data_IF_429100856548
#
_entry.id   IF_429100856548
#
_cell.length_a   1.000
_cell.length_b   1.000
_cell.length_c   1.000
_cell.angle_alpha   90.00
_cell.angle_beta   90.00
_cell.angle_gamma   90.00
#
_symmetry.space_group_name_H-M   'P 1'
#
loop_
_entity.id
_entity.type
_entity.pdbx_description
1 polymer ?
2 polymer ?
3 polymer ?
4 non-polymer ?
5 water ?
#
# COMPACT_ATOMS: atom_id res chain seq x y z
N UNK A 24 -4.19 27.60 5.91
CA UNK A 24 -5.15 26.52 5.56
C UNK A 24 -5.97 26.10 6.77
N UNK A 25 -7.30 26.21 6.66
CA UNK A 25 -8.24 25.63 7.64
C UNK A 25 -7.67 24.35 8.24
N UNK A 26 -7.32 23.44 7.33
CA UNK A 26 -6.92 22.07 7.67
C UNK A 26 -5.81 21.94 8.71
N UNK A 27 -4.80 22.79 8.64
CA UNK A 27 -3.62 22.58 9.48
C UNK A 27 -3.80 23.14 10.89
N UNK A 28 -4.83 23.96 11.07
CA UNK A 28 -5.12 24.54 12.37
C UNK A 28 -6.17 23.74 13.14
N UNK A 29 -6.71 22.69 12.53
CA UNK A 29 -7.70 21.85 13.20
C UNK A 29 -7.05 20.99 14.28
N UNK A 30 -7.68 20.91 15.45
CA UNK A 30 -7.31 19.91 16.44
C UNK A 30 -7.78 18.57 15.96
N UNK A 31 -7.22 17.53 16.58
CA UNK A 31 -7.59 16.16 16.30
C UNK A 31 -9.09 15.93 16.42
N UNK A 32 -9.71 16.38 17.51
CA UNK A 32 -11.15 16.29 17.67
C UNK A 32 -11.92 17.02 16.53
N UNK A 33 -11.42 18.18 16.13
CA UNK A 33 -12.10 18.92 15.06
C UNK A 33 -11.94 18.25 13.70
N UNK A 34 -10.80 17.62 13.45
CA UNK A 34 -10.60 16.83 12.21
C UNK A 34 -11.58 15.67 12.15
N UNK A 35 -11.67 14.93 13.24
CA UNK A 35 -12.64 13.82 13.33
C UNK A 35 -14.05 14.32 13.03
N UNK A 36 -14.46 15.42 13.67
CA UNK A 36 -15.79 16.00 13.47
C UNK A 36 -16.08 16.41 12.01
N UNK A 37 -15.11 17.07 11.40
CA UNK A 37 -15.17 17.45 9.99
C UNK A 37 -15.33 16.23 9.10
N UNK A 38 -14.58 15.16 9.34
CA UNK A 38 -14.69 13.99 8.49
C UNK A 38 -16.02 13.25 8.68
N UNK A 39 -16.49 13.14 9.93
CA UNK A 39 -17.80 12.57 10.21
C UNK A 39 -18.89 13.37 9.57
N UNK A 40 -18.84 14.69 9.74
CA UNK A 40 -19.82 15.59 9.12
C UNK A 40 -19.95 15.40 7.62
N UNK A 41 -18.83 15.14 6.96
CA UNK A 41 -18.75 15.04 5.51
C UNK A 41 -19.28 13.71 4.90
N UNK A 42 -19.60 12.73 5.72
CA UNK A 42 -19.88 11.38 5.23
C UNK A 42 -21.07 11.36 4.26
N UNK A 43 -20.92 10.72 3.10
CA UNK A 43 -22.01 10.68 2.15
C UNK A 43 -23.17 9.75 2.54
N UNK A 44 -24.32 9.90 1.87
CA UNK A 44 -25.45 9.01 2.06
C UNK A 44 -25.11 7.58 1.66
N UNK A 45 -25.66 6.61 2.36
CA UNK A 45 -25.57 5.22 1.92
C UNK A 45 -26.81 4.99 1.10
N UNK A 46 -26.62 4.60 -0.15
CA UNK A 46 -27.69 4.54 -1.12
C UNK A 46 -28.33 3.15 -1.18
N UNK A 47 -29.61 3.14 -1.54
CA UNK A 47 -30.32 1.91 -1.84
C UNK A 47 -30.22 1.67 -3.35
N UNK A 48 -30.09 0.41 -3.73
CA UNK A 48 -30.07 0.03 -5.13
C UNK A 48 -31.46 0.18 -5.75
N UNK A 49 -31.47 0.69 -6.98
CA UNK A 49 -32.70 0.84 -7.77
C UNK A 49 -32.70 -0.21 -8.89
N UNK A 55 -33.69 -13.75 -13.03
CA UNK A 55 -32.78 -13.60 -11.91
C UNK A 55 -31.56 -12.74 -12.22
N UNK A 56 -30.49 -12.92 -11.45
CA UNK A 56 -29.22 -12.29 -11.79
C UNK A 56 -28.62 -12.90 -13.03
N UNK A 57 -27.97 -12.05 -13.80
CA UNK A 57 -27.06 -12.45 -14.84
C UNK A 57 -25.83 -11.62 -14.60
N UNK A 58 -24.72 -11.94 -15.28
CA UNK A 58 -23.57 -11.06 -15.33
C UNK A 58 -23.98 -9.64 -15.71
N UNK A 59 -24.77 -9.55 -16.78
CA UNK A 59 -25.23 -8.27 -17.32
C UNK A 59 -26.02 -7.45 -16.29
N UNK A 60 -27.03 -8.08 -15.68
CA UNK A 60 -27.91 -7.37 -14.74
C UNK A 60 -27.12 -6.96 -13.52
N UNK A 61 -26.23 -7.84 -13.06
CA UNK A 61 -25.52 -7.57 -11.83
C UNK A 61 -24.52 -6.42 -11.98
N UNK A 62 -23.76 -6.43 -13.07
CA UNK A 62 -22.86 -5.33 -13.41
C UNK A 62 -23.65 -4.06 -13.65
N UNK A 63 -24.84 -4.20 -14.25
CA UNK A 63 -25.78 -3.09 -14.37
C UNK A 63 -26.14 -2.46 -13.02
N UNK A 64 -26.57 -3.29 -12.08
CA UNK A 64 -26.90 -2.79 -10.73
C UNK A 64 -25.69 -2.13 -10.07
N UNK A 65 -24.55 -2.81 -10.12
CA UNK A 65 -23.31 -2.27 -9.51
C UNK A 65 -22.86 -0.97 -10.15
N UNK A 66 -22.87 -0.94 -11.50
CA UNK A 66 -22.58 0.30 -12.23
C UNK A 66 -23.53 1.48 -11.91
N UNK A 67 -24.83 1.23 -11.87
CA UNK A 67 -25.83 2.27 -11.50
C UNK A 67 -25.59 2.85 -10.08
N UNK A 68 -25.38 1.96 -9.12
CA UNK A 68 -25.12 2.35 -7.76
C UNK A 68 -23.83 3.16 -7.67
N UNK A 69 -22.74 2.63 -8.25
CA UNK A 69 -21.47 3.36 -8.30
C UNK A 69 -21.60 4.75 -8.90
N UNK A 70 -22.31 4.88 -10.02
CA UNK A 70 -22.44 6.17 -10.69
C UNK A 70 -23.18 7.18 -9.82
N UNK A 71 -24.19 6.71 -9.10
CA UNK A 71 -24.88 7.56 -8.11
C UNK A 71 -23.98 7.94 -6.92
N UNK A 72 -23.21 6.97 -6.38
CA UNK A 72 -22.27 7.26 -5.30
C UNK A 72 -21.16 8.23 -5.73
N UNK A 73 -20.75 8.18 -6.99
CA UNK A 73 -19.77 9.14 -7.47
C UNK A 73 -20.22 10.60 -7.40
N UNK A 74 -21.51 10.87 -7.64
CA UNK A 74 -22.03 12.22 -7.50
C UNK A 74 -21.78 12.76 -6.07
N UNK A 75 -22.10 11.94 -5.08
CA UNK A 75 -21.98 12.30 -3.68
C UNK A 75 -20.52 12.35 -3.27
N UNK A 76 -19.70 11.48 -3.85
CA UNK A 76 -18.27 11.47 -3.55
C UNK A 76 -17.58 12.78 -3.88
N UNK A 77 -18.01 13.45 -4.96
CA UNK A 77 -17.36 14.70 -5.38
C UNK A 77 -17.56 15.73 -4.29
N UNK A 78 -18.74 15.72 -3.69
CA UNK A 78 -19.09 16.74 -2.72
C UNK A 78 -18.47 16.43 -1.38
N UNK A 79 -18.46 15.15 -1.03
CA UNK A 79 -17.69 14.63 0.10
C UNK A 79 -16.23 15.13 0.01
N UNK A 80 -15.60 14.93 -1.13
CA UNK A 80 -14.17 15.20 -1.25
C UNK A 80 -13.86 16.68 -0.97
N UNK A 81 -14.76 17.54 -1.42
CA UNK A 81 -14.63 18.96 -1.19
C UNK A 81 -14.78 19.38 0.29
N UNK A 82 -15.35 18.48 1.09
CA UNK A 82 -15.45 18.69 2.52
C UNK A 82 -14.30 18.07 3.35
N UNK A 83 -13.37 17.35 2.71
CA UNK A 83 -12.19 16.78 3.36
C UNK A 83 -11.17 17.90 3.59
N UNK A 84 -10.81 18.15 4.86
CA UNK A 84 -9.89 19.24 5.14
C UNK A 84 -8.68 19.17 4.22
N UNK A 85 -8.39 20.28 3.56
CA UNK A 85 -7.22 20.36 2.68
C UNK A 85 -7.49 20.27 1.19
N UNK A 86 -8.52 19.52 0.83
CA UNK A 86 -8.79 19.18 -0.55
C UNK A 86 -9.15 20.38 -1.38
N UNK A 87 -9.94 21.27 -0.80
CA UNK A 87 -10.38 22.49 -1.48
C UNK A 87 -9.25 23.51 -1.70
N UNK A 88 -8.20 23.41 -0.90
CA UNK A 88 -7.04 24.27 -1.06
C UNK A 88 -6.26 23.97 -2.35
N UNK A 89 -6.55 22.83 -3.00
CA UNK A 89 -5.83 22.45 -4.24
C UNK A 89 -6.53 22.99 -5.48
N UNK A 90 -5.78 23.08 -6.57
CA UNK A 90 -6.36 23.51 -7.82
C UNK A 90 -7.43 22.55 -8.23
N UNK A 91 -8.32 23.03 -9.08
CA UNK A 91 -9.37 22.14 -9.55
C UNK A 91 -8.76 20.99 -10.35
N UNK A 92 -7.69 21.25 -11.09
CA UNK A 92 -7.00 20.21 -11.84
C UNK A 92 -6.46 19.11 -10.94
N UNK A 93 -5.83 19.51 -9.84
CA UNK A 93 -5.31 18.54 -8.87
C UNK A 93 -6.42 17.79 -8.10
N UNK A 94 -7.51 18.49 -7.75
CA UNK A 94 -8.69 17.84 -7.16
C UNK A 94 -9.23 16.71 -8.07
N UNK A 95 -9.40 17.01 -9.36
CA UNK A 95 -9.89 16.03 -10.36
C UNK A 95 -8.94 14.85 -10.46
N UNK A 96 -7.65 15.13 -10.55
CA UNK A 96 -6.65 14.08 -10.63
C UNK A 96 -6.70 13.16 -9.40
N UNK A 97 -6.78 13.72 -8.20
CA UNK A 97 -6.81 12.89 -7.02
C UNK A 97 -8.05 11.96 -7.06
N UNK A 98 -9.22 12.50 -7.41
CA UNK A 98 -10.46 11.71 -7.48
C UNK A 98 -10.43 10.66 -8.60
N UNK A 99 -9.91 11.02 -9.77
CA UNK A 99 -9.68 10.04 -10.82
C UNK A 99 -8.81 8.88 -10.35
N UNK A 100 -7.78 9.13 -9.54
CA UNK A 100 -6.94 8.02 -9.03
C UNK A 100 -7.62 7.19 -7.90
N UNK A 101 -8.42 7.83 -7.07
CA UNK A 101 -8.86 7.24 -5.81
C UNK A 101 -10.27 6.64 -5.81
N UNK A 102 -11.08 7.01 -6.78
CA UNK A 102 -12.54 6.82 -6.64
C UNK A 102 -12.91 5.34 -6.39
N UNK A 103 -12.24 4.40 -7.02
CA UNK A 103 -12.66 3.01 -6.85
C UNK A 103 -12.20 2.52 -5.48
N UNK A 104 -11.02 2.96 -5.02
CA UNK A 104 -10.56 2.65 -3.67
C UNK A 104 -11.53 3.15 -2.63
N UNK A 105 -12.09 4.34 -2.87
CA UNK A 105 -12.98 4.96 -1.93
C UNK A 105 -14.31 4.22 -1.88
N UNK A 106 -14.83 3.85 -3.05
CA UNK A 106 -16.05 3.00 -3.13
C UNK A 106 -15.83 1.67 -2.42
N UNK A 107 -14.68 1.05 -2.63
CA UNK A 107 -14.41 -0.25 -2.04
C UNK A 107 -14.24 -0.20 -0.53
N UNK A 108 -13.52 0.80 -0.01
CA UNK A 108 -13.35 0.83 1.45
C UNK A 108 -14.69 1.10 2.15
N UNK A 109 -15.51 1.96 1.55
CA UNK A 109 -16.90 2.18 1.97
C UNK A 109 -17.69 0.87 2.05
N UNK A 110 -17.58 0.10 0.99
CA UNK A 110 -18.26 -1.21 0.90
C UNK A 110 -17.79 -2.13 2.00
N UNK A 111 -16.47 -2.20 2.17
CA UNK A 111 -15.90 -3.07 3.20
C UNK A 111 -16.43 -2.67 4.59
N UNK A 112 -16.40 -1.38 4.90
CA UNK A 112 -16.93 -0.84 6.16
C UNK A 112 -18.36 -1.27 6.43
N UNK A 113 -19.25 -1.03 5.47
CA UNK A 113 -20.63 -1.37 5.71
C UNK A 113 -20.91 -2.89 5.63
N UNK A 114 -19.95 -3.67 5.14
CA UNK A 114 -20.10 -5.14 5.12
C UNK A 114 -19.52 -5.82 6.36
N UNK A 115 -18.80 -5.06 7.19
CA UNK A 115 -18.04 -5.60 8.34
C UNK A 115 -18.80 -6.53 9.23
N UNK A 116 -20.03 -6.17 9.56
CA UNK A 116 -20.85 -7.00 10.47
C UNK A 116 -21.59 -8.11 9.75
N UNK A 117 -21.25 -8.40 8.49
CA UNK A 117 -21.94 -9.45 7.74
C UNK A 117 -20.94 -10.43 7.14
N UNK A 118 -20.35 -11.28 7.98
CA UNK A 118 -19.43 -12.33 7.51
C UNK A 118 -19.94 -13.06 6.28
N UNK A 119 -19.11 -13.15 5.25
CA UNK A 119 -19.42 -13.91 4.05
C UNK A 119 -20.19 -13.11 3.01
N UNK A 120 -20.52 -11.85 3.31
CA UNK A 120 -21.36 -11.06 2.41
C UNK A 120 -20.84 -9.67 2.14
N UNK A 121 -21.22 -9.12 1.00
CA UNK A 121 -20.94 -7.73 0.65
C UNK A 121 -22.25 -6.94 0.61
N UNK A 122 -22.35 -5.94 1.49
CA UNK A 122 -23.55 -5.10 1.57
C UNK A 122 -23.38 -3.92 0.58
N UNK A 123 -23.64 -4.18 -0.70
CA UNK A 123 -23.56 -3.16 -1.74
C UNK A 123 -24.54 -2.03 -1.45
N UNK A 124 -25.72 -2.40 -0.99
CA UNK A 124 -26.69 -1.50 -0.46
C UNK A 124 -27.53 -2.29 0.55
N UNK A 125 -28.25 -1.62 1.45
CA UNK A 125 -29.06 -2.36 2.43
C UNK A 125 -30.03 -3.33 1.76
N UNK A 126 -30.50 -3.01 0.56
CA UNK A 126 -31.34 -3.92 -0.21
C UNK A 126 -30.58 -4.73 -1.26
N UNK A 127 -29.24 -4.73 -1.20
CA UNK A 127 -28.43 -5.53 -2.13
C UNK A 127 -27.24 -6.11 -1.37
N UNK A 128 -27.52 -7.20 -0.68
CA UNK A 128 -26.56 -7.86 0.16
C UNK A 128 -26.23 -9.18 -0.55
N UNK A 129 -24.99 -9.35 -0.99
CA UNK A 129 -24.61 -10.50 -1.85
C UNK A 129 -23.59 -11.40 -1.19
N UNK A 130 -23.63 -12.71 -1.44
CA UNK A 130 -22.51 -13.57 -1.00
C UNK A 130 -21.59 -13.90 -2.17
N UNK A 131 -20.49 -14.60 -1.90
CA UNK A 131 -19.47 -14.83 -2.93
C UNK A 131 -19.95 -15.71 -4.10
N UNK A 132 -20.85 -16.66 -3.80
CA UNK A 132 -21.49 -17.48 -4.84
C UNK A 132 -22.03 -16.56 -5.95
N UNK A 133 -22.75 -15.53 -5.53
CA UNK A 133 -23.31 -14.53 -6.46
C UNK A 133 -22.25 -13.67 -7.18
N UNK A 134 -21.08 -13.48 -6.57
CA UNK A 134 -19.95 -12.81 -7.26
C UNK A 134 -19.59 -13.50 -8.58
N UNK A 135 -19.57 -14.83 -8.55
CA UNK A 135 -19.29 -15.63 -9.74
C UNK A 135 -20.21 -15.39 -10.93
N UNK A 136 -21.30 -14.65 -10.72
CA UNK A 136 -22.13 -14.15 -11.83
C UNK A 136 -21.28 -13.49 -12.90
N UNK A 137 -20.44 -12.55 -12.46
CA UNK A 137 -19.55 -11.82 -13.36
C UNK A 137 -18.21 -12.52 -13.44
N UNK A 138 -17.94 -13.16 -14.58
CA UNK A 138 -16.63 -13.78 -14.83
C UNK A 138 -15.53 -12.78 -14.54
N UNK A 139 -14.64 -13.14 -13.62
CA UNK A 139 -13.58 -12.25 -13.15
C UNK A 139 -13.86 -11.58 -11.82
N UNK A 140 -15.13 -11.54 -11.41
CA UNK A 140 -15.49 -10.79 -10.22
C UNK A 140 -15.33 -11.56 -8.90
N UNK A 141 -15.39 -12.89 -8.93
CA UNK A 141 -15.25 -13.67 -7.68
C UNK A 141 -13.89 -13.42 -7.00
N UNK A 142 -12.84 -13.25 -7.81
CA UNK A 142 -11.50 -12.83 -7.32
C UNK A 142 -11.57 -11.56 -6.46
N UNK A 143 -12.17 -10.54 -7.03
CA UNK A 143 -12.38 -9.27 -6.36
C UNK A 143 -13.29 -9.43 -5.12
N UNK A 144 -14.42 -10.14 -5.24
CA UNK A 144 -15.31 -10.40 -4.11
C UNK A 144 -14.60 -11.07 -2.94
N UNK A 145 -13.78 -12.06 -3.22
CA UNK A 145 -12.99 -12.74 -2.16
C UNK A 145 -12.01 -11.81 -1.45
N UNK A 146 -11.33 -10.98 -2.23
CA UNK A 146 -10.45 -9.98 -1.67
C UNK A 146 -11.21 -8.98 -0.80
N UNK A 147 -12.40 -8.55 -1.23
CA UNK A 147 -13.18 -7.64 -0.41
C UNK A 147 -13.60 -8.27 0.92
N UNK A 148 -14.08 -9.51 0.88
CA UNK A 148 -14.49 -10.27 2.06
C UNK A 148 -13.32 -10.44 3.05
N UNK A 149 -12.14 -10.72 2.51
CA UNK A 149 -10.92 -10.80 3.30
C UNK A 149 -10.59 -9.50 3.99
N UNK A 150 -10.83 -8.37 3.33
CA UNK A 150 -10.60 -7.10 3.94
C UNK A 150 -11.60 -6.86 5.07
N UNK A 151 -12.85 -7.19 4.79
CA UNK A 151 -13.92 -7.08 5.77
C UNK A 151 -13.64 -7.91 7.02
N UNK A 152 -13.17 -9.13 6.81
CA UNK A 152 -12.73 -9.98 7.88
C UNK A 152 -11.51 -9.40 8.66
N UNK A 153 -10.56 -8.79 7.96
CA UNK A 153 -9.44 -8.10 8.63
C UNK A 153 -9.94 -6.94 9.52
N UNK A 154 -10.85 -6.13 9.00
CA UNK A 154 -11.43 -5.01 9.74
C UNK A 154 -12.05 -5.55 11.04
N UNK A 155 -12.81 -6.63 10.87
CA UNK A 155 -13.54 -7.25 11.98
C UNK A 155 -12.54 -7.77 13.01
N UNK A 156 -11.47 -8.39 12.53
CA UNK A 156 -10.42 -8.96 13.36
C UNK A 156 -9.67 -7.88 14.16
N UNK A 157 -9.54 -6.68 13.59
CA UNK A 157 -8.97 -5.54 14.31
C UNK A 157 -9.95 -4.73 15.11
N UNK A 158 -11.25 -5.03 15.02
CA UNK A 158 -12.28 -4.19 15.60
C UNK A 158 -12.10 -2.72 15.14
N UNK A 159 -11.91 -2.53 13.83
CA UNK A 159 -11.81 -1.19 13.24
C UNK A 159 -12.99 -0.32 13.65
N UNK A 160 -12.71 0.90 14.09
CA UNK A 160 -13.76 1.82 14.46
C UNK A 160 -14.05 2.82 13.35
N UNK A 161 -15.23 3.42 13.40
CA UNK A 161 -15.67 4.33 12.31
C UNK A 161 -14.78 5.56 12.13
N UNK A 162 -14.32 6.13 13.24
CA UNK A 162 -13.41 7.29 13.18
C UNK A 162 -12.10 6.95 12.45
N UNK A 163 -11.60 5.72 12.64
CA UNK A 163 -10.43 5.23 11.95
C UNK A 163 -10.71 5.03 10.46
N UNK A 164 -11.85 4.42 10.15
CA UNK A 164 -12.29 4.23 8.76
C UNK A 164 -12.35 5.55 7.99
N UNK A 165 -12.95 6.57 8.61
CA UNK A 165 -13.12 7.85 7.99
C UNK A 165 -11.72 8.52 7.73
N UNK A 166 -10.80 8.38 8.68
CA UNK A 166 -9.44 8.81 8.46
C UNK A 166 -8.79 8.09 7.27
N UNK A 167 -8.89 6.77 7.25
CA UNK A 167 -8.32 6.02 6.14
C UNK A 167 -8.90 6.44 4.81
N UNK A 168 -10.22 6.66 4.75
CA UNK A 168 -10.82 7.12 3.49
C UNK A 168 -10.22 8.45 3.02
N UNK A 169 -10.00 9.39 3.94
CA UNK A 169 -9.37 10.68 3.57
C UNK A 169 -7.91 10.52 3.16
N UNK A 170 -7.20 9.62 3.80
CA UNK A 170 -5.84 9.29 3.37
C UNK A 170 -5.80 8.82 1.92
N UNK A 171 -6.71 7.92 1.56
CA UNK A 171 -6.77 7.39 0.17
C UNK A 171 -6.98 8.52 -0.82
N UNK A 172 -7.92 9.40 -0.51
CA UNK A 172 -8.18 10.55 -1.36
C UNK A 172 -6.92 11.38 -1.64
N UNK A 173 -6.20 11.71 -0.57
CA UNK A 173 -5.08 12.61 -0.70
C UNK A 173 -3.81 11.94 -1.22
N UNK A 174 -3.66 10.66 -0.90
CA UNK A 174 -2.43 9.87 -1.17
C UNK A 174 -2.35 9.16 -2.51
N UNK A 175 -3.46 8.61 -2.98
CA UNK A 175 -3.38 7.67 -4.10
C UNK A 175 -2.86 8.31 -5.39
N UNK A 176 -3.26 9.55 -5.69
CA UNK A 176 -2.77 10.24 -6.86
C UNK A 176 -1.62 11.23 -6.66
N UNK A 177 -1.06 11.30 -5.46
CA UNK A 177 -0.03 12.31 -5.18
C UNK A 177 1.32 12.05 -5.91
N UNK A 178 1.62 10.79 -6.22
CA UNK A 178 2.91 10.41 -6.82
C UNK A 178 2.85 10.53 -8.35
N UNK A 179 1.66 10.82 -8.90
CA UNK A 179 1.46 10.93 -10.34
C UNK A 179 0.92 12.29 -10.76
N UNK A 180 1.07 13.30 -9.91
CA UNK A 180 0.75 14.68 -10.26
C UNK A 180 1.39 15.12 -11.60
N UNK A 181 2.62 15.61 -11.56
CA UNK A 181 3.34 16.27 -12.67
C UNK A 181 4.08 17.47 -12.08
N UNK A 183 6.65 20.11 -12.55
CA UNK A 183 6.97 21.03 -13.65
C UNK A 183 6.74 22.50 -13.25
N UNK A 184 6.01 22.70 -12.13
CA UNK A 184 5.83 24.03 -11.55
C UNK A 184 6.11 24.04 -10.05
N UNK A 185 6.52 25.21 -9.56
CA UNK A 185 6.68 25.48 -8.15
C UNK A 185 5.36 25.31 -7.42
N UNK A 186 4.28 25.84 -8.00
CA UNK A 186 2.93 25.69 -7.48
C UNK A 186 2.66 24.24 -7.14
N UNK A 187 2.86 23.37 -8.12
CA UNK A 187 2.65 21.93 -7.95
C UNK A 187 3.46 21.34 -6.80
N UNK A 188 4.71 21.74 -6.66
CA UNK A 188 5.48 21.26 -5.53
C UNK A 188 4.86 21.75 -4.24
N UNK A 189 4.40 23.00 -4.23
CA UNK A 189 3.74 23.55 -3.04
C UNK A 189 2.47 22.77 -2.70
N UNK A 190 1.77 22.24 -3.72
CA UNK A 190 0.56 21.46 -3.54
C UNK A 190 0.84 20.15 -2.86
N UNK A 191 1.85 19.44 -3.36
CA UNK A 191 2.28 18.20 -2.75
C UNK A 191 2.71 18.43 -1.30
N UNK A 192 3.52 19.46 -1.01
CA UNK A 192 3.89 19.74 0.40
C UNK A 192 2.67 19.89 1.30
N UNK A 193 1.65 20.58 0.79
CA UNK A 193 0.40 20.78 1.50
C UNK A 193 -0.27 19.44 1.81
N UNK A 194 -0.44 18.62 0.78
CA UNK A 194 -1.02 17.30 0.95
C UNK A 194 -0.29 16.49 2.00
N UNK A 195 1.03 16.48 1.96
CA UNK A 195 1.80 15.75 2.96
C UNK A 195 1.61 16.29 4.36
N UNK A 196 1.45 17.62 4.47
CA UNK A 196 1.20 18.26 5.76
C UNK A 196 -0.15 17.84 6.32
N UNK A 197 -1.17 17.80 5.47
CA UNK A 197 -2.47 17.30 5.86
C UNK A 197 -2.43 15.80 6.21
N UNK A 198 -1.74 14.99 5.40
CA UNK A 198 -1.60 13.57 5.73
C UNK A 198 -0.97 13.39 7.12
N UNK A 199 0.03 14.20 7.47
CA UNK A 199 0.62 14.17 8.80
C UNK A 199 -0.42 14.48 9.88
N UNK A 200 -1.30 15.44 9.62
CA UNK A 200 -2.35 15.78 10.57
C UNK A 200 -3.33 14.61 10.76
N UNK A 201 -3.61 13.87 9.69
CA UNK A 201 -4.52 12.73 9.80
C UNK A 201 -3.83 11.64 10.63
N UNK A 202 -2.52 11.50 10.46
CA UNK A 202 -1.73 10.57 11.30
C UNK A 202 -1.84 10.93 12.77
N UNK A 203 -1.63 12.23 13.07
CA UNK A 203 -1.77 12.73 14.45
C UNK A 203 -3.16 12.41 14.99
N UNK A 204 -4.19 12.53 14.13
CA UNK A 204 -5.58 12.28 14.52
C UNK A 204 -5.86 10.80 14.85
N UNK A 205 -5.31 9.91 14.05
CA UNK A 205 -5.39 8.49 14.33
C UNK A 205 -4.73 8.19 15.68
N UNK A 206 -3.54 8.74 15.90
CA UNK A 206 -2.80 8.46 17.14
C UNK A 206 -3.61 8.98 18.32
N UNK A 207 -4.18 10.18 18.19
CA UNK A 207 -5.06 10.78 19.20
C UNK A 207 -6.25 9.87 19.56
N UNK A 208 -6.96 9.39 18.55
CA UNK A 208 -8.12 8.50 18.74
C UNK A 208 -7.70 7.27 19.53
N UNK A 209 -6.53 6.73 19.18
CA UNK A 209 -6.03 5.51 19.83
C UNK A 209 -5.60 5.73 21.26
N UNK A 210 -4.87 6.81 21.51
CA UNK A 210 -4.53 7.25 22.87
C UNK A 210 -5.76 7.46 23.75
N UNK A 211 -6.77 8.11 23.18
CA UNK A 211 -8.03 8.36 23.89
C UNK A 211 -8.74 7.06 24.20
N UNK A 212 -8.52 6.06 23.36
CA UNK A 212 -9.11 4.75 23.54
C UNK A 212 -8.30 3.87 24.51
N UNK A 213 -7.26 4.44 25.11
CA UNK A 213 -6.50 3.76 26.15
C UNK A 213 -5.41 2.82 25.65
N UNK A 214 -5.03 2.92 24.37
CA UNK A 214 -3.91 2.15 23.90
C UNK A 214 -2.58 2.71 24.40
N UNK A 215 -1.74 1.79 24.78
CA UNK A 215 -0.33 1.99 25.03
C UNK A 215 0.40 2.64 23.81
N UNK A 216 1.49 3.35 24.05
CA UNK A 216 2.29 3.94 22.97
C UNK A 216 2.68 2.86 21.96
N UNK A 217 3.17 1.74 22.47
CA UNK A 217 3.47 0.58 21.65
C UNK A 217 2.28 0.10 20.83
N UNK A 218 1.10 0.03 21.46
CA UNK A 218 -0.09 -0.45 20.79
C UNK A 218 -0.55 0.53 19.71
N UNK A 219 -0.33 1.82 19.97
CA UNK A 219 -0.69 2.90 19.09
C UNK A 219 0.10 2.79 17.80
N UNK A 220 1.43 2.65 17.88
CA UNK A 220 2.24 2.51 16.63
C UNK A 220 1.93 1.18 15.90
N UNK A 221 1.77 0.08 16.64
CA UNK A 221 1.41 -1.17 16.00
C UNK A 221 0.10 -1.04 15.23
N UNK A 222 -0.90 -0.39 15.84
CA UNK A 222 -2.19 -0.30 15.21
C UNK A 222 -2.20 0.66 14.03
N UNK A 223 -1.51 1.79 14.16
CA UNK A 223 -1.31 2.74 13.05
C UNK A 223 -0.77 1.98 11.84
N UNK A 224 0.23 1.14 12.04
CA UNK A 224 0.84 0.32 11.00
C UNK A 224 -0.15 -0.68 10.38
N UNK A 225 -0.86 -1.41 11.23
CA UNK A 225 -1.91 -2.33 10.79
C UNK A 225 -2.93 -1.64 9.87
N UNK A 226 -3.42 -0.48 10.29
CA UNK A 226 -4.38 0.26 9.49
C UNK A 226 -3.83 0.68 8.14
N UNK A 227 -2.63 1.26 8.17
CA UNK A 227 -2.05 1.81 6.93
C UNK A 227 -1.66 0.72 5.93
N UNK A 228 -1.25 -0.45 6.43
CA UNK A 228 -0.96 -1.57 5.59
C UNK A 228 -2.19 -2.09 4.84
N UNK A 229 -3.38 -1.89 5.38
CA UNK A 229 -4.59 -2.30 4.68
C UNK A 229 -4.75 -1.49 3.38
N UNK A 230 -4.25 -0.24 3.37
CA UNK A 230 -4.35 0.59 2.18
C UNK A 230 -3.63 0.03 0.95
N UNK A 231 -2.56 -0.73 1.16
CA UNK A 231 -1.91 -1.44 0.08
C UNK A 231 -2.85 -2.47 -0.54
N UNK A 232 -3.57 -3.19 0.30
CA UNK A 232 -4.56 -4.17 -0.21
C UNK A 232 -5.73 -3.44 -0.93
N UNK A 233 -6.16 -2.29 -0.45
CA UNK A 233 -7.27 -1.57 -1.10
C UNK A 233 -6.82 -1.08 -2.48
N UNK A 234 -5.56 -0.68 -2.57
CA UNK A 234 -4.94 -0.33 -3.86
C UNK A 234 -4.98 -1.49 -4.82
N UNK A 235 -4.50 -2.64 -4.35
CA UNK A 235 -4.46 -3.85 -5.16
C UNK A 235 -5.83 -4.21 -5.74
N UNK A 236 -6.84 -4.16 -4.89
CA UNK A 236 -8.23 -4.47 -5.30
C UNK A 236 -8.78 -3.47 -6.35
N UNK A 237 -8.50 -2.19 -6.16
CA UNK A 237 -8.89 -1.15 -7.09
C UNK A 237 -8.19 -1.37 -8.43
N UNK A 238 -6.91 -1.70 -8.42
CA UNK A 238 -6.23 -2.04 -9.65
C UNK A 238 -6.83 -3.25 -10.41
N UNK A 239 -7.16 -4.31 -9.68
CA UNK A 239 -7.84 -5.47 -10.31
C UNK A 239 -9.22 -5.08 -10.83
N UNK A 240 -9.95 -4.26 -10.06
CA UNK A 240 -11.25 -3.71 -10.50
C UNK A 240 -11.18 -2.89 -11.78
N UNK A 241 -10.24 -1.96 -11.83
CA UNK A 241 -10.01 -1.13 -13.02
C UNK A 241 -9.68 -1.99 -14.24
N UNK A 242 -8.84 -3.00 -14.06
CA UNK A 242 -8.52 -3.93 -15.13
C UNK A 242 -9.73 -4.63 -15.70
N UNK A 243 -10.58 -5.14 -14.82
CA UNK A 243 -11.84 -5.76 -15.20
C UNK A 243 -12.78 -4.77 -15.94
N UNK A 244 -12.98 -3.58 -15.38
CA UNK A 244 -13.80 -2.57 -16.03
C UNK A 244 -13.32 -2.23 -17.45
N UNK A 245 -12.01 -2.09 -17.63
CA UNK A 245 -11.42 -1.79 -18.94
C UNK A 245 -11.65 -2.95 -19.88
N UNK A 246 -11.35 -4.18 -19.45
CA UNK A 246 -11.53 -5.38 -20.29
C UNK A 246 -12.93 -5.42 -20.90
N UNK A 247 -13.94 -5.12 -20.07
CA UNK A 247 -15.33 -5.01 -20.53
C UNK A 247 -15.63 -3.57 -20.97
N UNK B 23 16.36 -17.25 23.59
CA UNK B 23 15.53 -16.21 22.92
C UNK B 23 16.02 -15.94 21.49
N UNK B 24 16.18 -17.00 20.70
CA UNK B 24 16.61 -16.89 19.30
C UNK B 24 15.46 -16.92 18.27
N UNK B 25 14.25 -17.26 18.73
CA UNK B 25 13.06 -17.24 17.85
C UNK B 25 12.63 -15.79 17.60
N UNK B 26 11.85 -15.59 16.53
CA UNK B 26 11.60 -14.26 15.99
C UNK B 26 10.91 -13.30 16.95
N UNK B 27 9.89 -13.81 17.64
CA UNK B 27 9.10 -12.96 18.53
C UNK B 27 9.86 -12.64 19.80
N UNK B 28 10.89 -13.43 20.10
CA UNK B 28 11.76 -13.20 21.22
C UNK B 28 12.86 -12.18 20.96
N UNK B 29 13.10 -11.84 19.70
CA UNK B 29 14.16 -10.92 19.39
C UNK B 29 13.82 -9.52 19.84
N UNK B 30 14.82 -8.82 20.36
CA UNK B 30 14.71 -7.39 20.56
C UNK B 30 14.75 -6.70 19.20
N UNK B 31 14.41 -5.40 19.23
CA UNK B 31 14.49 -4.55 18.07
C UNK B 31 15.89 -4.59 17.44
N UNK B 32 16.91 -4.35 18.25
CA UNK B 32 18.29 -4.41 17.75
C UNK B 32 18.63 -5.76 17.08
N UNK B 33 18.13 -6.85 17.66
CA UNK B 33 18.51 -8.20 17.20
C UNK B 33 17.83 -8.53 15.89
N UNK B 34 16.61 -8.05 15.74
CA UNK B 34 15.83 -8.17 14.52
C UNK B 34 16.49 -7.42 13.37
N UNK B 35 16.85 -6.16 13.59
CA UNK B 35 17.55 -5.36 12.58
C UNK B 35 18.81 -6.09 12.13
N UNK B 36 19.57 -6.54 13.11
CA UNK B 36 20.84 -7.20 12.86
C UNK B 36 20.64 -8.46 12.03
N UNK B 37 19.65 -9.28 12.40
CA UNK B 37 19.34 -10.48 11.65
C UNK B 37 18.97 -10.15 10.21
N UNK B 38 18.12 -9.13 10.01
CA UNK B 38 17.68 -8.72 8.68
C UNK B 38 18.84 -8.21 7.82
N UNK B 39 19.73 -7.42 8.42
CA UNK B 39 20.92 -6.97 7.70
C UNK B 39 21.79 -8.13 7.24
N UNK B 40 21.98 -9.11 8.11
CA UNK B 40 22.77 -10.31 7.79
C UNK B 40 22.20 -11.01 6.54
N UNK B 41 20.88 -10.97 6.38
CA UNK B 41 20.18 -11.70 5.32
C UNK B 41 20.12 -10.98 3.96
N UNK B 42 20.68 -9.78 3.85
CA UNK B 42 20.57 -9.00 2.61
C UNK B 42 21.19 -9.75 1.44
N UNK B 43 20.48 -9.78 0.30
CA UNK B 43 20.97 -10.50 -0.85
C UNK B 43 22.08 -9.73 -1.57
N UNK B 44 22.84 -10.41 -2.43
CA UNK B 44 23.84 -9.73 -3.23
C UNK B 44 23.16 -8.86 -4.27
N UNK B 45 23.81 -7.77 -4.63
CA UNK B 45 23.41 -6.94 -5.76
C UNK B 45 24.16 -7.46 -6.97
N UNK B 46 23.40 -7.89 -7.97
CA UNK B 46 23.98 -8.57 -9.11
C UNK B 46 24.46 -7.60 -10.18
N UNK B 47 25.46 -8.05 -10.91
CA UNK B 47 25.89 -7.39 -12.14
C UNK B 47 25.07 -8.01 -13.29
N UNK B 48 24.74 -7.22 -14.30
CA UNK B 48 24.12 -7.75 -15.51
C UNK B 48 25.17 -8.57 -16.27
N UNK B 49 24.83 -9.79 -16.68
CA UNK B 49 25.77 -10.66 -17.36
C UNK B 49 26.09 -10.15 -18.78
N UNK B 50 27.38 -10.19 -19.14
CA UNK B 50 27.91 -9.64 -20.40
C UNK B 50 28.93 -10.64 -20.96
N UNK B 51 28.90 -10.92 -22.26
CA UNK B 51 29.94 -11.75 -22.88
C UNK B 51 30.50 -10.94 -24.04
N UNK B 52 31.74 -10.44 -23.89
CA UNK B 52 32.34 -9.65 -24.96
C UNK B 52 32.45 -10.41 -26.28
N UNK B 53 32.34 -11.74 -26.26
CA UNK B 53 32.47 -12.54 -27.48
C UNK B 53 31.13 -12.76 -28.20
N UNK B 54 30.06 -12.21 -27.64
CA UNK B 54 28.72 -12.39 -28.19
C UNK B 54 28.01 -11.05 -28.37
N UNK B 55 28.56 -10.18 -29.22
CA UNK B 55 28.01 -8.83 -29.38
C UNK B 55 26.59 -8.81 -29.94
N UNK B 56 26.23 -9.79 -30.76
CA UNK B 56 24.99 -9.74 -31.54
C UNK B 56 23.77 -10.38 -30.91
N UNK B 57 23.96 -11.14 -29.84
CA UNK B 57 22.85 -11.81 -29.20
C UNK B 57 22.60 -11.15 -27.86
N UNK B 58 23.23 -10.00 -27.65
CA UNK B 58 22.89 -9.13 -26.56
C UNK B 58 21.37 -9.06 -26.52
N UNK B 59 20.82 -9.38 -25.36
CA UNK B 59 19.37 -9.35 -25.18
C UNK B 59 18.81 -7.96 -25.51
N UNK B 60 17.53 -7.91 -25.88
CA UNK B 60 16.85 -6.63 -25.98
C UNK B 60 16.86 -6.02 -24.58
N UNK B 61 16.39 -4.79 -24.48
CA UNK B 61 16.26 -4.15 -23.19
C UNK B 61 15.48 -5.05 -22.24
N UNK B 62 14.34 -5.56 -22.72
CA UNK B 62 13.48 -6.42 -21.93
C UNK B 62 14.15 -7.73 -21.55
N UNK B 63 14.95 -8.29 -22.44
CA UNK B 63 15.68 -9.50 -22.16
C UNK B 63 16.74 -9.28 -21.10
N UNK B 64 17.40 -8.12 -21.14
CA UNK B 64 18.40 -7.75 -20.13
C UNK B 64 17.76 -7.66 -18.75
N UNK B 65 16.60 -7.03 -18.68
CA UNK B 65 15.90 -6.84 -17.40
C UNK B 65 15.33 -8.17 -16.89
N UNK B 66 14.82 -8.97 -17.81
CA UNK B 66 14.25 -10.28 -17.50
C UNK B 66 15.31 -11.22 -16.94
N UNK B 67 16.44 -11.29 -17.61
CA UNK B 67 17.55 -12.12 -17.18
C UNK B 67 18.06 -11.72 -15.79
N UNK B 68 18.18 -10.40 -15.57
CA UNK B 68 18.59 -9.88 -14.28
C UNK B 68 17.60 -10.26 -13.21
N UNK B 69 16.33 -9.99 -13.48
CA UNK B 69 15.28 -10.23 -12.53
C UNK B 69 15.19 -11.71 -12.16
N UNK B 70 15.27 -12.60 -13.16
CA UNK B 70 15.24 -14.04 -12.90
C UNK B 70 16.40 -14.51 -12.00
N UNK B 71 17.57 -13.94 -12.20
CA UNK B 71 18.70 -14.22 -11.33
C UNK B 71 18.47 -13.67 -9.93
N UNK B 72 17.91 -12.47 -9.85
CA UNK B 72 17.55 -11.89 -8.56
C UNK B 72 16.52 -12.74 -7.81
N UNK B 73 15.56 -13.33 -8.53
CA UNK B 73 14.52 -14.12 -7.89
C UNK B 73 15.04 -15.36 -7.18
N UNK B 74 16.08 -15.98 -7.73
CA UNK B 74 16.72 -17.12 -7.09
C UNK B 74 17.25 -16.69 -5.73
N UNK B 75 17.96 -15.55 -5.68
CA UNK B 75 18.42 -15.00 -4.40
C UNK B 75 17.25 -14.55 -3.47
N UNK B 76 16.17 -14.08 -4.05
CA UNK B 76 15.03 -13.61 -3.25
C UNK B 76 14.37 -14.69 -2.40
N UNK B 77 14.22 -15.89 -2.96
CA UNK B 77 13.63 -17.02 -2.23
C UNK B 77 14.45 -17.30 -1.00
N UNK B 78 15.78 -17.29 -1.16
CA UNK B 78 16.69 -17.62 -0.05
C UNK B 78 16.70 -16.52 1.00
N UNK B 79 16.65 -15.27 0.57
CA UNK B 79 16.46 -14.13 1.47
C UNK B 79 15.19 -14.25 2.33
N UNK B 80 14.05 -14.46 1.66
CA UNK B 80 12.75 -14.57 2.35
C UNK B 80 12.79 -15.63 3.46
N UNK B 81 13.41 -16.77 3.17
CA UNK B 81 13.49 -17.88 4.08
C UNK B 81 14.49 -17.70 5.22
N UNK B 82 15.23 -16.60 5.17
CA UNK B 82 16.10 -16.16 6.27
C UNK B 82 15.44 -15.08 7.12
N UNK B 83 14.31 -14.55 6.69
CA UNK B 83 13.58 -13.55 7.46
C UNK B 83 12.96 -14.26 8.69
N UNK B 84 13.36 -13.89 9.91
CA UNK B 84 12.89 -14.60 11.10
C UNK B 84 11.36 -14.57 11.12
N UNK B 85 10.73 -15.75 11.26
CA UNK B 85 9.27 -15.86 11.22
C UNK B 85 8.74 -16.50 9.95
N UNK B 86 9.40 -16.26 8.81
CA UNK B 86 8.86 -16.63 7.51
C UNK B 86 8.78 -18.12 7.37
N UNK B 87 9.82 -18.80 7.85
CA UNK B 87 9.89 -20.21 7.66
C UNK B 87 9.05 -20.96 8.70
N UNK B 88 8.48 -20.25 9.67
CA UNK B 88 7.46 -20.81 10.56
C UNK B 88 6.12 -21.09 9.84
N UNK B 89 5.91 -20.50 8.67
CA UNK B 89 4.69 -20.69 7.90
C UNK B 89 4.80 -21.99 7.18
N UNK B 90 3.65 -22.57 6.80
CA UNK B 90 3.64 -23.73 5.92
C UNK B 90 4.29 -23.31 4.62
N UNK B 91 4.82 -24.29 3.90
CA UNK B 91 5.40 -24.07 2.59
C UNK B 91 4.46 -23.40 1.62
N UNK B 92 3.21 -23.86 1.60
CA UNK B 92 2.19 -23.27 0.72
C UNK B 92 2.05 -21.79 0.95
N UNK B 93 2.04 -21.40 2.23
CA UNK B 93 1.88 -20.01 2.60
C UNK B 93 3.10 -19.18 2.26
N UNK B 94 4.29 -19.74 2.46
CA UNK B 94 5.53 -19.09 2.04
C UNK B 94 5.51 -18.81 0.52
N UNK B 95 5.13 -19.81 -0.27
CA UNK B 95 5.13 -19.60 -1.75
C UNK B 95 4.12 -18.53 -2.13
N UNK B 96 2.96 -18.56 -1.48
CA UNK B 96 1.93 -17.58 -1.70
C UNK B 96 2.43 -16.16 -1.44
N UNK B 97 3.05 -15.95 -0.27
CA UNK B 97 3.50 -14.61 0.07
C UNK B 97 4.57 -14.13 -0.93
N UNK B 98 5.48 -15.05 -1.28
CA UNK B 98 6.51 -14.75 -2.29
C UNK B 98 5.93 -14.43 -3.65
N UNK B 99 4.98 -15.23 -4.11
CA UNK B 99 4.41 -14.96 -5.42
C UNK B 99 3.64 -13.63 -5.48
N UNK B 100 3.04 -13.22 -4.37
CA UNK B 100 2.43 -11.89 -4.27
C UNK B 100 3.42 -10.71 -4.20
N UNK B 101 4.53 -10.89 -3.50
CA UNK B 101 5.41 -9.75 -3.18
C UNK B 101 6.60 -9.56 -4.12
N UNK B 102 6.90 -10.53 -4.97
CA UNK B 102 8.24 -10.58 -5.59
C UNK B 102 8.61 -9.36 -6.41
N UNK B 103 7.66 -8.85 -7.20
CA UNK B 103 7.93 -7.66 -8.02
C UNK B 103 8.04 -6.36 -7.18
N UNK B 104 7.24 -6.26 -6.11
CA UNK B 104 7.38 -5.15 -5.13
C UNK B 104 8.74 -5.13 -4.50
N UNK B 105 9.25 -6.32 -4.15
CA UNK B 105 10.57 -6.48 -3.56
C UNK B 105 11.72 -6.14 -4.53
N UNK B 106 11.60 -6.56 -5.78
CA UNK B 106 12.61 -6.19 -6.79
C UNK B 106 12.62 -4.70 -6.95
N UNK B 107 11.42 -4.12 -7.03
CA UNK B 107 11.26 -2.70 -7.23
C UNK B 107 11.80 -1.84 -6.07
N UNK B 108 11.50 -2.20 -4.83
CA UNK B 108 12.01 -1.38 -3.73
C UNK B 108 13.52 -1.52 -3.62
N UNK B 109 14.05 -2.73 -3.85
CA UNK B 109 15.49 -2.93 -3.93
C UNK B 109 16.13 -2.07 -5.02
N UNK B 110 15.49 -2.03 -6.17
CA UNK B 110 15.97 -1.18 -7.27
C UNK B 110 16.01 0.29 -6.87
N UNK B 111 14.93 0.76 -6.24
CA UNK B 111 14.83 2.15 -5.83
C UNK B 111 15.93 2.52 -4.82
N UNK B 112 16.15 1.65 -3.84
CA UNK B 112 17.22 1.89 -2.86
C UNK B 112 18.53 2.19 -3.53
N UNK B 113 18.96 1.30 -4.41
CA UNK B 113 20.27 1.45 -5.02
C UNK B 113 20.35 2.56 -6.07
N UNK B 114 19.20 3.11 -6.45
CA UNK B 114 19.11 4.16 -7.44
C UNK B 114 19.06 5.56 -6.79
N UNK B 115 18.87 5.63 -5.48
CA UNK B 115 18.71 6.90 -4.80
C UNK B 115 19.88 7.87 -4.99
N UNK B 116 21.09 7.34 -5.07
CA UNK B 116 22.27 8.18 -5.35
C UNK B 116 22.43 8.53 -6.83
N UNK B 117 21.46 8.15 -7.67
CA UNK B 117 21.47 8.45 -9.09
C UNK B 117 20.16 9.09 -9.54
N UNK B 118 19.97 10.36 -9.22
CA UNK B 118 18.73 11.05 -9.55
C UNK B 118 18.42 11.03 -11.04
N UNK B 119 17.19 10.67 -11.41
CA UNK B 119 16.79 10.67 -12.82
C UNK B 119 17.13 9.37 -13.51
N UNK B 120 17.82 8.48 -12.79
CA UNK B 120 18.24 7.18 -13.33
C UNK B 120 17.87 5.99 -12.45
N UNK B 121 17.94 4.80 -13.03
CA UNK B 121 17.63 3.54 -12.32
C UNK B 121 18.85 2.66 -12.45
N UNK B 122 19.43 2.31 -11.31
CA UNK B 122 20.63 1.47 -11.27
C UNK B 122 20.21 0.02 -11.21
N UNK B 123 19.88 -0.55 -12.36
CA UNK B 123 19.44 -1.93 -12.39
C UNK B 123 20.55 -2.84 -11.90
N UNK B 124 21.76 -2.49 -12.29
CA UNK B 124 22.97 -3.15 -11.82
C UNK B 124 24.09 -2.14 -11.93
N UNK B 125 25.19 -2.39 -11.22
CA UNK B 125 26.34 -1.49 -11.29
C UNK B 125 26.80 -1.27 -12.74
N UNK B 126 26.66 -2.30 -13.59
CA UNK B 126 26.97 -2.17 -15.03
C UNK B 126 25.72 -2.03 -15.94
N UNK B 127 24.63 -1.54 -15.38
CA UNK B 127 23.42 -1.30 -16.14
C UNK B 127 22.60 -0.20 -15.47
N UNK B 128 23.03 1.03 -15.73
CA UNK B 128 22.44 2.23 -15.17
C UNK B 128 21.62 2.89 -16.27
N UNK B 129 20.30 2.93 -16.12
CA UNK B 129 19.41 3.41 -17.19
C UNK B 129 18.72 4.73 -16.88
N UNK B 130 18.60 5.60 -17.88
CA UNK B 130 17.86 6.85 -17.70
C UNK B 130 16.41 6.63 -18.09
N UNK B 131 15.54 7.60 -17.73
CA UNK B 131 14.13 7.57 -18.09
C UNK B 131 13.92 7.24 -19.55
N UNK B 132 14.59 7.97 -20.43
CA UNK B 132 14.35 7.82 -21.85
C UNK B 132 14.70 6.42 -22.39
N UNK B 133 15.56 5.68 -21.69
CA UNK B 133 15.77 4.26 -22.03
C UNK B 133 14.55 3.40 -21.70
N UNK B 134 13.67 3.88 -20.84
CA UNK B 134 12.41 3.19 -20.59
C UNK B 134 11.53 3.14 -21.84
N UNK B 135 11.70 4.13 -22.72
CA UNK B 135 10.92 4.18 -23.96
C UNK B 135 11.32 3.09 -24.96
N UNK B 137 10.84 -0.02 -24.52
CA UNK B 137 9.76 -0.98 -24.45
C UNK B 137 8.46 -0.20 -24.31
N UNK B 138 7.56 -0.37 -25.26
CA UNK B 138 6.25 0.28 -25.17
C UNK B 138 5.58 -0.04 -23.84
N UNK B 139 5.10 0.98 -23.15
CA UNK B 139 4.46 0.81 -21.86
C UNK B 139 5.38 0.84 -20.66
N UNK B 140 6.67 0.72 -20.88
CA UNK B 140 7.59 0.62 -19.75
C UNK B 140 7.94 1.99 -19.14
N UNK B 141 7.81 3.07 -19.91
CA UNK B 141 8.29 4.36 -19.42
C UNK B 141 7.44 4.85 -18.25
N UNK B 142 6.13 4.60 -18.36
CA UNK B 142 5.17 4.85 -17.28
C UNK B 142 5.66 4.26 -15.96
N UNK B 143 6.13 3.02 -16.03
CA UNK B 143 6.64 2.33 -14.87
C UNK B 143 7.98 2.92 -14.40
N UNK B 144 8.88 3.24 -15.31
CA UNK B 144 10.13 3.95 -14.95
C UNK B 144 9.82 5.27 -14.23
N UNK B 145 8.84 6.00 -14.72
CA UNK B 145 8.46 7.26 -14.12
C UNK B 145 8.02 7.05 -12.68
N UNK B 146 7.21 6.04 -12.45
CA UNK B 146 6.75 5.78 -11.10
C UNK B 146 7.91 5.39 -10.17
N UNK B 147 8.85 4.61 -10.67
CA UNK B 147 9.99 4.19 -9.85
C UNK B 147 10.85 5.42 -9.50
N UNK B 148 11.01 6.32 -10.47
CA UNK B 148 11.79 7.54 -10.29
C UNK B 148 11.16 8.46 -9.23
N UNK B 149 9.83 8.55 -9.23
CA UNK B 149 9.08 9.31 -8.22
C UNK B 149 9.24 8.73 -6.82
N UNK B 150 9.41 7.41 -6.74
CA UNK B 150 9.68 6.69 -5.48
C UNK B 150 11.08 7.03 -4.98
N UNK B 151 12.05 7.00 -5.90
CA UNK B 151 13.43 7.40 -5.63
C UNK B 151 13.45 8.79 -5.05
N UNK B 152 12.72 9.69 -5.69
CA UNK B 152 12.61 11.07 -5.27
C UNK B 152 11.94 11.21 -3.89
N UNK B 153 10.88 10.44 -3.65
CA UNK B 153 10.20 10.45 -2.33
C UNK B 153 11.16 9.98 -1.23
N UNK B 154 11.85 8.85 -1.45
CA UNK B 154 12.85 8.35 -0.50
C UNK B 154 14.01 9.30 -0.22
N UNK B 155 14.46 10.00 -1.24
CA UNK B 155 15.50 11.02 -1.07
C UNK B 155 15.02 12.18 -0.20
N UNK B 156 13.81 12.65 -0.47
CA UNK B 156 13.26 13.77 0.27
C UNK B 156 13.00 13.42 1.72
N UNK B 157 12.76 12.16 2.00
CA UNK B 157 12.62 11.69 3.36
C UNK B 157 13.95 11.32 4.01
N UNK B 158 15.04 11.26 3.25
CA UNK B 158 16.29 10.74 3.78
C UNK B 158 16.05 9.34 4.38
N UNK B 159 15.38 8.48 3.60
CA UNK B 159 15.20 7.09 4.00
C UNK B 159 16.56 6.48 4.30
N UNK B 160 16.65 5.84 5.47
CA UNK B 160 17.85 5.14 5.89
C UNK B 160 17.78 3.64 5.57
N UNK B 161 18.96 3.05 5.40
CA UNK B 161 19.06 1.65 5.04
C UNK B 161 18.31 0.69 5.93
N UNK B 162 18.45 0.83 7.25
CA UNK B 162 17.72 -0.04 8.17
C UNK B 162 16.21 0.10 7.99
N UNK B 163 15.73 1.30 7.62
CA UNK B 163 14.30 1.47 7.31
C UNK B 163 13.88 0.73 6.04
N UNK B 164 14.66 0.88 4.97
CA UNK B 164 14.44 0.13 3.73
C UNK B 164 14.37 -1.40 4.00
N UNK B 165 15.29 -1.91 4.80
CA UNK B 165 15.34 -3.33 5.11
C UNK B 165 14.07 -3.80 5.86
N UNK B 166 13.59 -3.01 6.81
CA UNK B 166 12.32 -3.34 7.48
C UNK B 166 11.14 -3.31 6.48
N UNK B 167 11.10 -2.31 5.61
CA UNK B 167 10.01 -2.21 4.63
C UNK B 167 9.95 -3.41 3.71
N UNK B 168 11.10 -3.94 3.30
CA UNK B 168 11.09 -5.11 2.46
C UNK B 168 10.43 -6.29 3.15
N UNK B 169 10.76 -6.50 4.43
CA UNK B 169 10.19 -7.64 5.18
C UNK B 169 8.69 -7.41 5.37
N UNK B 170 8.30 -6.17 5.60
CA UNK B 170 6.88 -5.81 5.72
C UNK B 170 6.16 -6.16 4.43
N UNK B 171 6.74 -5.79 3.27
CA UNK B 171 6.16 -6.17 1.97
C UNK B 171 6.00 -7.67 1.82
N UNK B 172 7.03 -8.40 2.17
CA UNK B 172 6.96 -9.87 2.12
C UNK B 172 5.81 -10.46 2.93
N UNK B 173 5.67 -10.00 4.16
CA UNK B 173 4.67 -10.57 5.04
C UNK B 173 3.27 -10.03 4.79
N UNK B 174 3.17 -8.82 4.24
CA UNK B 174 1.88 -8.12 4.10
C UNK B 174 1.14 -8.38 2.80
N UNK B 175 1.87 -8.38 1.70
CA UNK B 175 1.25 -8.28 0.37
C UNK B 175 0.23 -9.38 0.05
N UNK B 176 0.52 -10.62 0.44
CA UNK B 176 -0.39 -11.73 0.20
C UNK B 176 -1.25 -12.23 1.35
N UNK B 177 -1.19 -11.56 2.50
CA UNK B 177 -1.86 -12.05 3.73
C UNK B 177 -3.37 -12.00 3.60
N UNK B 178 -3.89 -11.00 2.90
CA UNK B 178 -5.35 -10.87 2.77
C UNK B 178 -5.90 -11.76 1.65
N UNK B 179 -5.07 -12.08 0.66
CA UNK B 179 -5.43 -13.07 -0.35
C UNK B 179 -5.12 -14.48 0.18
N UNK B 184 -11.17 -21.15 9.13
CA UNK B 184 -10.45 -22.39 9.41
C UNK B 184 -9.34 -22.14 10.43
N UNK B 185 -9.40 -22.84 11.56
CA UNK B 185 -8.52 -22.61 12.71
C UNK B 185 -7.06 -22.29 12.36
N UNK B 186 -6.35 -23.25 11.77
CA UNK B 186 -4.91 -23.09 11.46
C UNK B 186 -4.64 -21.98 10.45
N UNK B 187 -5.61 -21.72 9.58
CA UNK B 187 -5.56 -20.56 8.69
C UNK B 187 -5.42 -19.30 9.53
N UNK B 188 -6.31 -19.16 10.50
CA UNK B 188 -6.33 -17.99 11.38
C UNK B 188 -5.07 -17.95 12.24
N UNK B 189 -4.67 -19.14 12.72
CA UNK B 189 -3.41 -19.28 13.46
C UNK B 189 -2.21 -18.76 12.69
N UNK B 190 -2.14 -19.07 11.39
CA UNK B 190 -1.02 -18.61 10.58
C UNK B 190 -1.12 -17.10 10.34
N UNK B 191 -2.32 -16.58 10.05
CA UNK B 191 -2.50 -15.14 9.86
C UNK B 191 -2.18 -14.39 11.16
N UNK B 192 -2.54 -14.98 12.30
CA UNK B 192 -2.14 -14.44 13.61
C UNK B 192 -0.62 -14.32 13.76
N UNK B 193 0.09 -15.39 13.46
CA UNK B 193 1.56 -15.38 13.55
C UNK B 193 2.18 -14.32 12.66
N UNK B 194 1.72 -14.22 11.41
CA UNK B 194 2.20 -13.20 10.48
C UNK B 194 2.04 -11.80 11.05
N UNK B 195 0.87 -11.54 11.62
CA UNK B 195 0.57 -10.21 12.15
C UNK B 195 1.46 -9.86 13.35
N UNK B 196 1.78 -10.86 14.18
CA UNK B 196 2.72 -10.69 15.30
C UNK B 196 4.13 -10.33 14.81
N UNK B 197 4.58 -10.99 13.75
CA UNK B 197 5.91 -10.68 13.22
C UNK B 197 5.91 -9.27 12.60
N UNK B 198 4.84 -8.95 11.90
CA UNK B 198 4.64 -7.59 11.37
C UNK B 198 4.70 -6.55 12.50
N UNK B 199 4.05 -6.85 13.64
CA UNK B 199 4.10 -5.93 14.78
C UNK B 199 5.52 -5.73 15.30
N UNK B 200 6.30 -6.82 15.36
CA UNK B 200 7.69 -6.75 15.77
C UNK B 200 8.52 -5.90 14.80
N UNK B 201 8.23 -5.97 13.51
CA UNK B 201 8.97 -5.12 12.57
C UNK B 201 8.58 -3.66 12.75
N UNK B 202 7.32 -3.37 13.10
CA UNK B 202 6.92 -2.00 13.41
C UNK B 202 7.65 -1.46 14.64
N UNK B 203 7.68 -2.27 15.71
CA UNK B 203 8.48 -1.93 16.91
C UNK B 203 9.92 -1.60 16.48
N UNK B 204 10.45 -2.42 15.58
CA UNK B 204 11.84 -2.25 15.12
C UNK B 204 12.05 -0.91 14.41
N UNK B 205 11.14 -0.55 13.49
CA UNK B 205 11.19 0.76 12.83
C UNK B 205 11.13 1.93 13.79
N UNK B 206 10.21 1.83 14.74
CA UNK B 206 10.03 2.87 15.75
C UNK B 206 11.30 3.04 16.59
N UNK B 207 11.87 1.92 17.02
CA UNK B 207 13.09 1.91 17.80
C UNK B 207 14.24 2.61 17.08
N UNK B 208 14.37 2.32 15.79
CA UNK B 208 15.39 2.94 14.98
C UNK B 208 15.23 4.47 15.00
N UNK B 209 14.00 4.92 14.81
CA UNK B 209 13.67 6.36 14.79
C UNK B 209 13.86 6.99 16.15
N UNK B 210 13.44 6.29 17.20
CA UNK B 210 13.60 6.78 18.55
C UNK B 210 15.10 6.95 18.88
N UNK B 211 15.88 5.93 18.56
CA UNK B 211 17.33 5.94 18.77
C UNK B 211 18.00 7.07 17.97
N UNK B 212 17.42 7.41 16.82
CA UNK B 212 17.91 8.53 16.03
C UNK B 212 17.54 9.91 16.60
N UNK B 213 16.70 9.94 17.64
CA UNK B 213 16.37 11.20 18.32
C UNK B 213 15.11 11.91 17.82
N UNK B 214 14.26 11.20 17.08
CA UNK B 214 13.00 11.78 16.66
C UNK B 214 12.04 11.83 17.85
N UNK B 215 11.20 12.86 17.91
CA UNK B 215 10.15 12.92 18.93
C UNK B 215 9.12 11.82 18.64
N UNK B 216 8.25 11.51 19.60
CA UNK B 216 7.19 10.52 19.41
C UNK B 216 6.33 10.92 18.22
N UNK B 217 6.00 12.21 18.13
CA UNK B 217 5.18 12.69 17.02
C UNK B 217 5.89 12.52 15.67
N UNK B 218 7.19 12.85 15.62
CA UNK B 218 7.95 12.63 14.41
C UNK B 218 8.04 11.17 14.07
N UNK B 219 8.15 10.31 15.10
CA UNK B 219 8.20 8.86 14.87
C UNK B 219 6.91 8.32 14.22
N UNK B 220 5.76 8.70 14.75
CA UNK B 220 4.47 8.24 14.20
C UNK B 220 4.24 8.80 12.79
N UNK B 221 4.57 10.08 12.60
CA UNK B 221 4.46 10.69 11.28
C UNK B 221 5.37 10.01 10.26
N UNK B 222 6.60 9.71 10.65
CA UNK B 222 7.50 9.02 9.74
C UNK B 222 7.09 7.58 9.43
N UNK B 223 6.67 6.84 10.44
CA UNK B 223 6.18 5.49 10.20
C UNK B 223 5.06 5.52 9.18
N UNK B 224 4.10 6.44 9.36
CA UNK B 224 2.99 6.54 8.43
C UNK B 224 3.43 6.94 7.00
N UNK B 225 4.35 7.88 6.89
CA UNK B 225 4.89 8.27 5.56
C UNK B 225 5.49 7.08 4.83
N UNK B 226 6.25 6.26 5.57
CA UNK B 226 6.93 5.10 4.99
C UNK B 226 5.92 4.04 4.53
N UNK B 227 4.91 3.78 5.38
CA UNK B 227 3.88 2.79 5.04
C UNK B 227 3.00 3.22 3.89
N UNK B 228 2.74 4.51 3.76
CA UNK B 228 1.93 4.97 2.64
C UNK B 228 2.64 4.79 1.31
N UNK B 229 3.97 4.88 1.29
CA UNK B 229 4.77 4.63 0.06
C UNK B 229 4.56 3.17 -0.44
N UNK B 230 4.26 2.26 0.47
CA UNK B 230 3.98 0.85 0.11
C UNK B 230 2.78 0.68 -0.78
N UNK B 231 1.76 1.51 -0.63
CA UNK B 231 0.63 1.48 -1.56
C UNK B 231 1.04 1.87 -2.99
N UNK B 232 1.98 2.81 -3.09
CA UNK B 232 2.53 3.20 -4.41
C UNK B 232 3.37 2.05 -4.99
N UNK B 233 4.13 1.39 -4.15
CA UNK B 233 4.92 0.24 -4.58
C UNK B 233 4.03 -0.92 -5.03
N UNK B 234 2.92 -1.15 -4.32
CA UNK B 234 1.91 -2.08 -4.79
C UNK B 234 1.37 -1.72 -6.18
N UNK B 235 0.99 -0.46 -6.34
CA UNK B 235 0.48 0.06 -7.59
C UNK B 235 1.46 -0.25 -8.74
N UNK B 236 2.73 0.03 -8.51
CA UNK B 236 3.79 -0.15 -9.53
C UNK B 236 3.94 -1.62 -9.92
N UNK B 237 3.95 -2.49 -8.91
CA UNK B 237 3.96 -3.93 -9.13
C UNK B 237 2.72 -4.40 -9.93
N UNK B 238 1.52 -3.93 -9.59
CA UNK B 238 0.29 -4.26 -10.35
C UNK B 238 0.46 -3.88 -11.83
N UNK B 239 0.95 -2.67 -12.08
CA UNK B 239 1.15 -2.21 -13.44
C UNK B 239 2.22 -3.04 -14.18
N UNK B 240 3.29 -3.39 -13.48
CA UNK B 240 4.33 -4.23 -14.03
C UNK B 240 3.83 -5.63 -14.38
N UNK B 241 3.06 -6.23 -13.47
CA UNK B 241 2.50 -7.59 -13.72
C UNK B 241 1.57 -7.59 -14.89
N UNK B 242 0.75 -6.55 -14.95
CA UNK B 242 -0.09 -6.33 -16.10
C UNK B 242 0.72 -6.33 -17.38
N UNK B 243 1.82 -5.58 -17.38
CA UNK B 243 2.66 -5.44 -18.57
C UNK B 243 3.29 -6.79 -18.93
N UNK B 244 3.94 -7.43 -17.96
CA UNK B 244 4.49 -8.77 -18.14
C UNK B 244 3.47 -9.74 -18.72
N UNK B 245 2.27 -9.74 -18.15
CA UNK B 245 1.25 -10.65 -18.60
C UNK B 245 0.79 -10.30 -20.01
N UNK B 246 0.83 -9.03 -20.38
CA UNK B 246 0.47 -8.63 -21.73
C UNK B 246 1.49 -9.12 -22.76
N UNK B 247 2.77 -9.07 -22.43
CA UNK B 247 3.82 -9.41 -23.37
C UNK B 247 4.17 -10.92 -23.43
N UNK B 248 3.40 -11.75 -22.72
CA UNK B 248 3.42 -13.21 -22.91
C UNK B 248 3.65 -13.63 -24.38
N UNK C 1 -29.29 7.53 6.32
CA UNK C 1 -28.40 6.34 6.47
C UNK C 1 -27.01 6.67 5.98
N UNK C 2 -26.01 6.55 6.87
CA UNK C 2 -24.60 6.68 6.49
C UNK C 2 -23.78 5.60 7.18
N UNK C 3 -22.48 5.65 6.95
CA UNK C 3 -21.52 4.76 7.61
C UNK C 3 -21.69 4.75 9.14
N UNK C 4 -22.10 5.89 9.68
CA UNK C 4 -22.39 6.04 11.12
C UNK C 4 -23.39 5.03 11.66
N UNK C 5 -24.32 4.60 10.79
CA UNK C 5 -25.32 3.62 11.16
C UNK C 5 -24.77 2.18 11.15
N UNK C 6 -23.50 2.02 10.80
CA UNK C 6 -22.89 0.69 10.73
C UNK C 6 -21.67 0.60 11.62
N UNK C 7 -21.36 -0.61 12.09
CA UNK C 7 -20.13 -0.89 12.80
C UNK C 7 -20.00 -0.22 14.14
N UNK C 8 -18.79 -0.27 14.68
CA UNK C 8 -18.50 0.30 15.99
C UNK C 8 -17.79 1.63 15.81
N UNK C 9 -18.06 2.57 16.73
CA UNK C 9 -17.40 3.89 16.71
C UNK C 9 -16.79 4.10 18.08
N UNK C 10 -15.62 4.76 18.14
CA UNK C 10 -15.04 5.13 19.42
C UNK C 10 -16.01 5.99 20.24
N UNK C 11 -16.76 6.86 19.56
CA UNK C 11 -17.69 7.76 20.24
C UNK C 11 -19.11 7.60 19.72
N UNK D 1 28.97 -7.12 -2.82
CA UNK D 1 28.11 -5.93 -2.96
C UNK D 1 26.70 -6.31 -2.48
N UNK D 2 26.16 -5.52 -1.55
CA UNK D 2 24.77 -5.62 -1.12
C UNK D 2 24.25 -4.21 -0.95
N UNK D 3 22.98 -4.11 -0.56
CA UNK D 3 22.33 -2.83 -0.28
C UNK D 3 23.11 -2.01 0.72
N UNK D 4 23.84 -2.68 1.61
CA UNK D 4 24.65 -2.00 2.62
C UNK D 4 25.79 -1.12 2.06
N UNK D 5 26.18 -1.33 0.80
CA UNK D 5 27.14 -0.44 0.10
C UNK D 5 26.52 0.76 -0.63
N UNK D 6 25.21 0.95 -0.49
CA UNK D 6 24.50 2.09 -1.08
C UNK D 6 23.77 2.91 0.00
N UNK D 7 23.71 4.22 -0.20
CA UNK D 7 22.89 5.13 0.62
C UNK D 7 23.33 5.35 2.06
N UNK D 8 22.42 5.94 2.84
CA UNK D 8 22.72 6.31 4.22
C UNK D 8 22.08 5.35 5.19
N UNK D 9 22.78 5.10 6.29
CA UNK D 9 22.41 4.10 7.31
C UNK D 9 22.46 4.77 8.68
N UNK D 10 21.49 4.47 9.57
CA UNK D 10 21.50 5.04 10.92
C UNK D 10 22.80 4.69 11.63
N UNK D 11 23.29 3.48 11.39
CA UNK D 11 24.57 3.06 11.92
C UNK D 11 25.18 1.95 11.07
#
# INVERSE_FOLDING_TARGET
MGSSHHHHHHSSGLVPRGSHMENSLALSLTADQMVSALLDAEPPILYSEYDPTRPFSEASMMGLLTNLADRELVHMINWAKRVPGFVDLTLHDQVHLLECAWLEILMIGLVWRSMEHPGKLLFAPNLLLDRNQGKCVEGMVEIFDMLLATSSRFRMMNLQGEEFVCLKSIILLNSGVYTFLSSTLKSLEEKDHIHRVLDKITDTLIHLMAKAGLTLQQQHQRLAQLLLILSHIRHMSNKGMEHLYSMKCKNV
MGSSHHHHHHSSGLVPRGSHMENSLALSLTADQMVSALLDAEPPILYSEYDPTRPFSEASMMGLLTNLADRELVHMINWAKRVPGFVDLTLHDQVHLLECAWLEILMIGLVWRSMEHPGKLLFAPNLLLDRNQGKXVEGMVEIFDMLLATSSRFRMMNLQGEEFVCLKSIILLNSGVYTFLSSTLKSLEEKDHIHRVLDKITDTLIHLMAKAGLTLQQQHQRLAQLLLILSHIRHMSNKGMEHLYSMKCKNV
LTSRDFGSWYA
LTSRDFGSWYA
#
